data_IF_883858576703
#
_entry.id   IF_883858576703
#
_cell.length_a   1.000
_cell.length_b   1.000
_cell.length_c   1.000
_cell.angle_alpha   90.00
_cell.angle_beta   90.00
_cell.angle_gamma   90.00
#
_symmetry.space_group_name_H-M   'P 1'
#
loop_
_entity.id
_entity.type
_entity.pdbx_description
1 polymer ?
#
# COMPACT_ATOMS: atom_id res chain seq x y z
N UNK A 1 5.62 1.40 -7.22
CA UNK A 1 4.99 1.04 -5.59
C UNK A 1 4.57 -0.50 -6.55
N UNK A 2 4.19 -1.69 -5.50
CA UNK A 2 2.89 -2.67 -5.46
C UNK A 2 2.50 -2.86 -4.65
N UNK A 3 0.98 -3.82 -4.52
CA UNK A 3 0.87 -4.49 -3.21
C UNK A 3 0.44 -5.92 -3.08
N UNK A 4 0.73 -6.27 -2.18
CA UNK A 4 1.19 -7.71 -2.02
C UNK A 4 -0.22 -8.24 -1.92
N UNK A 5 0.04 -9.62 -1.75
CA UNK A 5 -0.97 -10.33 -0.49
C UNK A 5 -0.42 -11.25 0.79
N UNK A 6 -1.16 -11.45 1.58
CA UNK A 6 -0.39 -11.91 3.29
C UNK A 6 0.75 -12.77 3.36
N UNK A 7 1.12 -13.74 1.98
CA UNK A 7 2.00 -14.08 1.55
C UNK A 7 3.02 -13.55 1.00
N UNK A 8 3.13 -12.59 0.88
CA UNK A 8 4.45 -11.61 -0.48
C UNK A 8 4.29 -12.08 -0.99
N UNK A 9 3.57 -12.47 -1.85
CA UNK A 9 3.11 -12.23 -3.42
C UNK A 9 2.60 -10.67 -4.29
N UNK A 10 3.38 -10.66 -4.91
CA UNK A 10 2.91 -9.43 -5.87
C UNK A 10 1.51 -10.25 -6.24
N UNK A 11 0.93 -8.98 -6.04
CA UNK A 11 -0.92 -9.15 -7.00
C UNK A 11 -1.04 -8.05 -8.54
N UNK A 12 -0.66 -7.13 -8.06
CA UNK A 12 -0.19 -5.92 -8.90
C UNK A 12 0.89 -4.62 -8.56
N UNK A 13 1.42 -4.84 -9.70
CA UNK A 13 2.62 -3.17 -9.32
C UNK A 13 1.81 -2.02 -10.78
N UNK A 14 2.49 -0.87 -10.32
CA UNK A 14 2.15 0.21 -10.83
C UNK A 14 3.52 0.98 -10.87
N UNK A 15 3.78 1.33 -12.56
CA UNK A 15 4.38 1.86 -12.71
C UNK A 15 4.98 3.64 -11.99
N UNK A 16 5.87 3.97 -11.55
CA UNK A 16 5.51 4.90 -10.81
C UNK A 16 7.03 5.96 -11.78
N UNK A 17 6.10 7.04 -12.28
CA UNK A 17 6.96 7.95 -13.34
C UNK A 17 7.03 8.86 -12.87
N UNK A 18 6.61 9.74 -11.26
CA UNK A 18 7.45 10.84 -10.74
C UNK A 18 8.12 10.21 -9.54
N UNK A 19 8.98 11.14 -9.18
CA UNK A 19 9.55 11.18 -7.40
C UNK A 19 8.85 10.13 -7.07
N UNK A 20 8.95 9.65 -5.63
CA UNK A 20 8.63 9.39 -4.51
C UNK A 20 7.10 8.43 -5.01
N UNK A 21 6.55 8.17 -3.54
CA UNK A 21 5.86 7.50 -3.26
C UNK A 21 4.40 8.03 -2.88
N UNK A 22 3.55 8.57 -4.34
CA UNK A 22 2.88 9.27 -4.34
C UNK A 22 1.49 8.75 -3.75
N UNK A 23 0.64 9.30 -2.67
CA UNK A 23 -0.65 8.36 -2.57
C UNK A 23 -1.31 8.25 -3.66
N UNK A 24 -1.65 8.78 -4.84
CA UNK A 24 -2.56 8.05 -5.57
C UNK A 24 -2.23 7.15 -6.50
N UNK A 25 -0.69 6.38 -6.19
CA UNK A 25 -0.55 5.16 -6.24
C UNK A 25 -1.20 4.41 -5.68
N UNK A 26 -1.05 4.24 -4.60
CA UNK A 26 -1.34 3.21 -3.28
C UNK A 26 -3.25 3.56 -3.80
N UNK A 27 -3.88 4.87 -4.29
CA UNK A 27 -5.23 4.42 -4.15
C UNK A 27 -6.11 4.14 -5.94
N UNK A 28 -5.04 4.05 -6.76
CA UNK A 28 -4.94 3.26 -7.53
C UNK A 28 -4.83 2.07 -7.68
N UNK A 29 -4.43 1.38 -7.00
CA UNK A 29 -3.94 -0.42 -6.81
C UNK A 29 -5.21 -1.06 -5.87
N UNK A 30 -5.38 0.16 -4.67
CA UNK A 30 -6.46 -0.60 -3.88
C UNK A 30 -7.90 -0.40 -4.78
N UNK A 31 -7.61 0.42 -5.42
CA UNK A 31 -9.06 0.59 -6.48
C UNK A 31 -9.34 -0.32 -7.47
N UNK A 32 -7.76 -0.92 -8.22
CA UNK A 32 -8.05 -2.35 -8.73
C UNK A 32 -7.96 -3.61 -8.12
N UNK A 33 -7.68 -3.48 -6.81
CA UNK A 33 -8.01 -4.80 -5.84
C UNK A 33 -9.38 -4.76 -5.63
N UNK A 34 -10.09 -3.91 -5.39
CA UNK A 34 -11.43 -3.93 -5.03
C UNK A 34 -12.45 -4.29 -5.92
N UNK A 35 -12.13 -3.59 -7.04
CA UNK A 35 -12.54 -3.89 -8.66
C UNK A 35 -12.40 -5.99 -8.63
N UNK A 36 -11.73 -6.65 -8.13
CA UNK A 36 -11.50 -8.27 -8.30
C UNK A 36 -12.01 -8.83 -6.67
N UNK A 37 -12.69 -8.04 -5.66
CA UNK A 37 -13.20 -8.82 -4.41
C UNK A 37 -14.59 -8.30 -4.63
N UNK A 38 -15.25 -9.41 -3.80
CA UNK A 38 -16.60 -9.09 -3.63
C UNK A 38 -16.62 -8.10 -2.64
N UNK A 39 -17.79 -7.16 -2.58
CA UNK A 39 -18.25 -5.93 -1.35
C UNK A 39 -18.44 -7.14 0.13
N UNK A 40 -18.83 -8.61 0.26
CA UNK A 40 -18.58 -9.00 1.47
C UNK A 40 -17.79 -9.26 2.55
N UNK A 41 -16.23 -8.97 1.36
CA UNK A 41 -15.11 -10.15 2.44
C UNK A 41 -14.56 -8.32 2.89
N UNK A 42 -13.77 -9.06 4.25
CA UNK A 42 -13.02 -7.96 5.10
C UNK A 42 -11.44 -7.88 4.62
N UNK A 43 -11.29 -6.76 4.08
CA UNK A 43 -10.00 -6.78 3.53
C UNK A 43 -8.96 -5.84 4.82
N UNK A 44 -7.71 -6.17 4.62
CA UNK A 44 -6.97 -5.55 5.73
C UNK A 44 -5.75 -4.98 5.07
N UNK A 45 -5.34 -3.43 4.99
CA UNK A 45 -4.78 -2.74 4.51
C UNK A 45 -3.34 -2.60 5.31
N UNK A 46 -2.15 -3.38 5.06
CA UNK A 46 -0.61 -2.66 5.49
C UNK A 46 0.21 -1.60 4.83
N UNK A 47 -0.11 -0.55 5.15
CA UNK A 47 0.87 0.82 4.54
C UNK A 47 1.68 1.79 5.58
N UNK A 48 2.78 2.05 5.01
CA UNK A 48 3.43 2.81 6.32
C UNK A 48 2.74 4.38 6.15
N UNK A 49 2.08 5.24 5.23
CA UNK A 49 1.67 6.20 5.79
C UNK A 49 0.17 5.60 5.78
N UNK A 50 -0.65 4.86 5.86
CA UNK A 50 -1.95 4.68 5.77
C UNK A 50 -2.68 5.46 7.00
N UNK A 51 -2.30 6.09 8.07
CA UNK A 51 -2.69 6.94 9.21
C UNK A 51 -3.38 7.97 7.91
N UNK A 52 -2.25 8.74 7.05
CA UNK A 52 -3.18 9.69 5.82
C UNK A 52 -3.68 9.48 5.09
N UNK A 53 -3.68 8.08 4.17
CA UNK A 53 -3.84 7.12 3.38
C UNK A 53 -5.53 7.48 3.82
N UNK A 54 -6.33 6.36 5.54
CA UNK A 54 -7.10 6.46 5.93
C UNK A 54 -7.71 8.11 5.96
N UNK A 55 -7.13 8.87 6.66
CA UNK A 55 -7.78 10.40 6.74
C UNK A 55 -8.18 10.86 5.24
N UNK A 56 -7.72 10.63 4.44
CA UNK A 56 -8.04 11.47 3.19
C UNK A 56 -9.19 10.64 2.52
N UNK A 57 -9.38 9.09 2.64
CA UNK A 57 -10.63 8.47 2.37
C UNK A 57 -11.64 8.86 2.86
N UNK A 58 -11.86 9.35 4.42
CA UNK A 58 -12.67 9.84 5.16
C UNK A 58 -13.04 11.48 4.34
N UNK A 59 -12.00 12.24 4.47
CA UNK A 59 -12.19 13.67 4.11
C UNK A 59 -12.86 13.85 2.67
N UNK A 60 -12.26 12.86 1.73
CA UNK A 60 -12.50 13.38 0.52
C UNK A 60 -13.36 11.83 -0.12
N UNK A 61 -14.30 10.71 0.70
CA UNK A 61 -14.56 9.93 -0.45
C UNK A 61 -14.25 8.89 -0.91
N UNK A 62 -12.62 8.92 -0.51
CA UNK A 62 -12.13 7.67 -1.63
C UNK A 62 -12.37 6.80 -0.62
N UNK A 63 -12.17 5.53 -1.81
CA UNK A 63 -13.04 3.94 -1.60
C UNK A 63 -13.97 4.08 -1.15
N UNK A 64 -14.83 5.14 -0.41
CA UNK A 64 -16.36 5.24 0.31
C UNK A 64 -17.43 3.38 0.25
N UNK A 65 -17.35 3.05 -1.07
CA UNK A 65 -18.15 1.88 -0.58
C UNK A 65 -17.34 0.76 -0.27
N UNK A 66 -15.99 0.75 0.45
CA UNK A 66 -15.32 -0.38 0.48
C UNK A 66 -15.03 -0.56 2.31
N UNK A 67 -15.06 1.24 2.64
CA UNK A 67 -14.68 1.64 3.78
C UNK A 67 -15.16 1.01 5.11
N UNK A 68 -16.42 0.57 5.12
CA UNK A 68 -17.24 -0.27 5.81
C UNK A 68 -16.24 -1.98 6.61
N UNK A 69 -16.08 -2.19 5.29
CA UNK A 69 -14.82 -3.76 5.50
C UNK A 69 -13.68 -3.96 5.05
N UNK A 70 -13.34 -2.82 5.56
CA UNK A 70 -11.69 -2.07 5.38
C UNK A 70 -11.05 -1.89 6.95
N UNK A 71 -9.89 -2.98 7.32
CA UNK A 71 -8.87 -2.11 8.32
C UNK A 71 -7.57 -1.89 7.37
N UNK A 72 -7.00 -1.25 8.94
CA UNK A 72 -5.95 -0.86 8.43
C UNK A 72 -5.30 -0.37 9.16
N UNK A 73 -3.48 -0.77 9.25
CA UNK A 73 -2.42 -0.66 10.12
C UNK A 73 -1.34 -0.02 9.40
N UNK A 74 -0.16 -0.08 10.24
CA UNK A 74 1.10 0.23 9.85
C UNK A 74 1.96 -1.19 10.06
N UNK A 75 3.70 -1.32 9.70
CA UNK A 75 4.22 -2.04 9.43
C UNK A 75 4.89 -1.86 11.40
N UNK A 76 5.09 -2.85 11.81
CA UNK A 76 5.36 -3.16 13.34
C UNK A 76 6.90 -1.67 13.35
N UNK A 77 7.73 -1.61 12.46
CA UNK A 77 8.79 -0.95 12.58
C UNK A 77 8.53 0.98 12.26
N UNK A 78 7.54 0.93 11.14
CA UNK A 78 7.11 2.02 10.40
C UNK A 78 6.38 2.62 11.38
N UNK A 79 5.87 2.33 11.85
CA UNK A 79 4.70 2.46 13.06
C UNK A 79 5.46 4.24 13.95
N UNK A 80 6.43 3.37 14.76
CA UNK A 80 7.58 4.35 15.60
C UNK A 80 7.85 5.34 14.75
N UNK A 81 7.76 5.89 13.63
CA UNK A 81 8.56 7.07 12.98
C UNK A 81 7.04 7.96 12.71
N UNK A 82 5.77 7.60 13.18
CA UNK A 82 4.44 8.16 13.13
C UNK A 82 4.08 9.18 14.72
N UNK A 83 3.70 9.75 14.37
CA UNK A 83 2.78 10.61 15.89
C UNK A 83 2.36 9.50 16.86
N UNK A 84 2.22 9.89 18.09
CA UNK A 84 1.94 9.36 19.44
C UNK A 84 0.80 8.57 18.92
N UNK A 85 -0.40 9.63 18.47
CA UNK A 85 -1.73 8.81 18.37
C UNK A 85 -2.07 7.85 17.08
N UNK A 86 -0.80 7.76 16.23
CA UNK A 86 -0.95 6.38 15.20
C UNK A 86 -0.47 5.53 16.07
N UNK A 87 0.61 5.45 16.49
CA UNK A 87 1.22 4.00 17.45
C UNK A 87 -0.17 3.66 18.51
N UNK A 88 -0.83 3.89 18.80
CA UNK A 88 -1.56 3.35 19.35
C UNK A 88 -3.00 3.10 18.19
N UNK A 89 -3.57 3.57 17.40
CA UNK A 89 -4.32 3.40 16.71
C UNK A 89 -4.40 2.47 15.45
N UNK A 90 -3.04 2.25 15.29
CA UNK A 90 -2.50 1.51 13.61
C UNK A 90 -1.53 0.85 13.75
N UNK A 91 -1.11 0.44 15.24
CA UNK A 91 0.07 -0.15 15.37
C UNK A 91 -0.85 -1.47 14.92
N UNK A 92 0.32 -2.57 14.40
CA UNK A 92 0.20 -3.96 13.82
C UNK A 92 -0.45 -4.88 15.44
N UNK A 93 0.34 -5.07 16.30
CA UNK A 93 0.39 -5.63 17.40
C UNK A 93 -1.12 -5.52 18.33
N UNK A 94 -1.43 -4.30 18.02
CA UNK A 94 -3.12 -3.79 18.26
C UNK A 94 -4.30 -3.78 17.51
N UNK A 95 -3.76 -4.31 16.37
CA UNK A 95 -5.35 -4.62 15.15
C UNK A 95 -5.51 -5.39 15.18
N UNK A 96 -6.60 -6.56 15.63
CA UNK A 96 -6.90 -7.75 15.48
C UNK A 96 -7.07 -8.42 13.92
N UNK A 97 -5.94 -9.14 13.25
CA UNK A 97 -6.76 -10.34 11.97
C UNK A 97 -5.14 -9.56 11.44
N UNK A 98 -4.19 -8.99 11.56
CA UNK A 98 -3.01 -8.83 10.59
C UNK A 98 -2.12 -10.23 11.42
N UNK A 99 -2.53 -11.57 12.40
CA UNK A 99 -1.58 -12.14 12.57
C UNK A 99 -0.30 -11.88 12.88
N UNK A 100 0.92 -12.46 12.17
CA UNK A 100 2.15 -12.26 12.90
C UNK A 100 3.50 -11.54 11.88
N UNK A 101 2.47 -10.83 10.81
CA UNK A 101 2.57 -10.03 9.74
C UNK A 101 3.83 -9.11 10.73
N UNK A 102 4.87 -8.79 9.29
CA UNK A 102 5.42 -7.21 10.04
C UNK A 102 5.02 -6.39 9.03
N UNK A 103 4.73 -6.57 8.28
CA UNK A 103 4.58 -5.39 7.18
C UNK A 103 5.86 -5.51 5.49
N UNK A 104 6.65 -5.54 5.82
CA UNK A 104 8.05 -5.77 5.15
C UNK A 104 8.05 -6.32 4.02
N UNK A 105 6.88 -6.56 3.26
CA UNK A 105 6.50 -7.28 2.46
C UNK A 105 6.90 -6.83 0.69
N UNK A 106 6.61 -5.30 0.36
CA UNK A 106 6.83 -4.58 0.10
C UNK A 106 8.70 -4.38 -0.03
N UNK A 107 9.21 -4.12 1.11
CA UNK A 107 10.47 -4.30 1.10
C UNK A 107 11.38 -5.37 0.04
N UNK A 108 11.17 -6.23 0.80
CA UNK A 108 11.61 -7.80 0.17
C UNK A 108 11.42 -7.49 -1.09
N UNK A 109 10.18 -7.66 -1.83
CA UNK A 109 10.04 -7.62 -3.31
C UNK A 109 10.41 -6.55 -3.85
N UNK A 110 10.82 -5.39 -3.62
CA UNK A 110 11.82 -4.29 -4.00
C UNK A 110 13.20 -4.82 -4.10
N UNK A 111 13.64 -5.38 -2.76
CA UNK A 111 14.89 -5.78 -2.73
C UNK A 111 15.66 -6.82 -3.67
N UNK A 112 14.27 -7.89 -3.63
CA UNK A 112 14.37 -8.74 -5.25
C UNK A 112 14.90 -8.14 -6.54
N UNK A 113 13.97 -7.07 -6.66
CA UNK A 113 13.88 -6.68 -8.30
C UNK A 113 14.80 -5.22 -8.07
N UNK A 114 16.15 -5.40 -6.96
CA UNK A 114 16.77 -3.82 -6.95
C UNK A 114 17.60 -4.07 -8.09
N UNK A 115 17.97 -5.27 -8.74
CA UNK A 115 18.86 -5.58 -9.38
C UNK A 115 18.54 -5.27 -10.86
N UNK A 116 16.99 -5.20 -11.29
CA UNK A 116 16.36 -5.17 -12.37
C UNK A 116 16.21 -3.74 -12.93
N UNK A 117 16.74 -2.19 -11.41
CA UNK A 117 16.58 -0.78 -11.81
C UNK A 117 17.18 -0.28 -12.63
N UNK A 118 18.65 -0.93 -12.56
CA UNK A 118 19.63 -0.28 -13.76
C UNK A 118 19.14 -0.83 -14.85
N UNK A 119 18.31 -1.55 -15.51
CA UNK A 119 18.42 -2.27 -16.61
C UNK A 119 17.33 -1.48 -17.22
N UNK A 120 15.77 -1.07 -16.32
CA UNK A 120 14.66 -0.65 -16.26
C UNK A 120 14.69 0.50 -16.58
N UNK A 121 15.69 1.45 -15.97
CA UNK A 121 16.08 3.02 -16.24
C UNK A 121 16.46 3.07 -17.71
N UNK A 122 16.95 2.18 -18.31
CA UNK A 122 17.50 2.87 -19.76
C UNK A 122 15.86 2.34 -20.68
N UNK A 123 14.97 1.40 -20.35
CA UNK A 123 14.38 1.19 -21.68
C UNK A 123 13.08 2.18 -21.09
N UNK A 124 12.69 2.80 -20.30
CA UNK A 124 11.80 3.87 -19.93
C UNK A 124 12.34 5.44 -21.06
N UNK A 125 12.40 5.47 -22.37
CA UNK A 125 12.23 5.77 -23.68
C UNK A 125 11.30 6.93 -23.53
N UNK A 126 11.34 7.54 -23.09
CA UNK A 126 10.01 9.06 -22.84
C UNK A 126 9.54 9.50 -24.34
N UNK A 127 8.74 8.18 -25.36
CA UNK A 127 8.25 9.04 -26.49
C UNK A 127 7.37 9.65 -26.02
N UNK A 128 8.12 11.36 -26.06
CA UNK A 128 7.29 12.13 -26.49
C UNK A 128 6.68 12.34 -28.01
N UNK A 129 4.86 11.75 -27.48
CA UNK A 129 4.08 12.00 -28.71
C UNK A 129 4.04 13.35 -28.99
N UNK A 130 4.05 13.92 -30.76
CA UNK A 130 4.10 15.48 -30.77
C UNK A 130 2.70 15.93 -30.87
#
# INVERSE_FOLDING_TARGET
>A
MAILCCHNRPLWVVNMNTPGEAQHYTLALLAKLFKHLPLSVIIRILYDIVCQLHWSCIKWGFLKPYMSHTTFSISIFHVFSHQWPCQIIYHLCKTIGYGLLDGEGAERLWHCLSQLIAYGQVAGVQWSCP
#
